data_IF_591136213739
#
_entry.id   IF_591136213739
#
_cell.length_a   1.000
_cell.length_b   1.000
_cell.length_c   1.000
_cell.angle_alpha   90.00
_cell.angle_beta   90.00
_cell.angle_gamma   90.00
#
_symmetry.space_group_name_H-M   'P 1'
#
loop_
_entity.id
_entity.type
_entity.pdbx_description
1 polymer ?
#
# COMPACT_ATOMS: atom_id res chain seq x y z
N UNK A 1 -21.07 3.78 5.65
CA UNK A 1 -20.98 3.33 7.25
C UNK A 1 -21.27 3.70 8.44
N UNK A 2 -20.84 2.78 9.33
CA UNK A 2 -21.69 3.22 10.27
C UNK A 2 -20.65 2.81 11.76
N UNK A 3 -20.08 4.14 12.51
CA UNK A 3 -19.24 3.52 13.39
C UNK A 3 -19.59 3.91 14.32
N UNK A 4 -19.07 3.50 15.68
CA UNK A 4 -19.35 3.87 17.05
C UNK A 4 -18.03 4.16 17.56
N UNK A 5 -17.67 5.21 18.48
CA UNK A 5 -16.50 5.44 18.92
C UNK A 5 -16.79 5.59 20.29
N UNK A 6 -15.17 5.72 20.83
CA UNK A 6 -14.70 4.95 22.37
C UNK A 6 -15.89 6.05 23.57
N UNK A 7 -16.71 7.24 22.71
CA UNK A 7 -17.53 7.34 24.27
C UNK A 7 -19.12 6.83 23.45
N UNK A 8 -19.14 6.18 23.53
CA UNK A 8 -20.48 5.46 22.12
C UNK A 8 -20.85 6.23 21.92
N UNK A 9 -21.15 7.49 20.87
CA UNK A 9 -21.36 8.17 20.02
C UNK A 9 -21.57 7.15 19.00
N UNK A 10 -22.78 7.20 18.09
CA UNK A 10 -23.06 6.22 17.09
C UNK A 10 -22.43 7.37 15.52
N UNK A 11 -22.00 6.95 15.11
CA UNK A 11 -21.69 8.20 13.93
C UNK A 11 -22.54 7.22 12.59
N UNK A 12 -23.09 7.68 11.69
CA UNK A 12 -23.45 6.90 10.63
C UNK A 12 -23.13 8.57 9.01
N UNK A 13 -22.84 7.63 8.11
CA UNK A 13 -22.42 8.52 6.48
C UNK A 13 -23.48 7.64 5.85
N UNK A 14 -24.25 8.49 5.05
CA UNK A 14 -25.17 8.48 4.01
C UNK A 14 -24.27 8.64 3.00
N UNK A 15 -24.95 8.07 1.39
CA UNK A 15 -24.21 8.33 0.38
C UNK A 15 -24.37 9.96 -0.18
N UNK A 16 -23.38 10.59 -0.26
CA UNK A 16 -23.55 12.16 -0.08
C UNK A 16 -24.45 12.99 0.75
N UNK A 17 -24.76 12.53 1.44
CA UNK A 17 -25.12 13.07 2.75
C UNK A 17 -24.38 13.55 3.52
N UNK A 18 -23.30 13.60 3.77
CA UNK A 18 -22.34 13.74 5.06
C UNK A 18 -21.56 13.14 5.80
N UNK A 19 -22.02 13.57 7.29
CA UNK A 19 -21.83 12.66 8.56
C UNK A 19 -23.12 13.26 9.53
N UNK A 20 -23.64 11.90 10.19
CA UNK A 20 -24.90 12.65 11.07
C UNK A 20 -24.39 11.96 12.29
N UNK A 21 -24.67 12.18 13.27
CA UNK A 21 -24.33 11.85 14.71
C UNK A 21 -26.19 11.62 15.23
N UNK A 22 -26.21 10.00 15.70
CA UNK A 22 -27.26 9.98 16.56
C UNK A 22 -27.46 10.58 17.13
N UNK A 23 -28.37 11.42 17.96
CA UNK A 23 -28.42 11.66 19.59
C UNK A 23 -29.83 10.54 20.07
N UNK A 24 -29.59 9.80 20.81
CA UNK A 24 -30.08 9.32 21.69
C UNK A 24 -31.18 9.23 22.81
N UNK A 25 -31.29 11.01 22.78
CA UNK A 25 -31.88 11.79 24.33
C UNK A 25 -32.93 11.74 23.09
N UNK A 26 -32.88 12.86 21.84
CA UNK A 26 -34.50 13.16 21.11
C UNK A 26 -34.27 12.32 20.21
N UNK A 27 -33.95 10.97 19.71
CA UNK A 27 -34.33 10.05 18.79
C UNK A 27 -34.19 10.60 17.55
N UNK A 28 -33.07 11.30 16.82
CA UNK A 28 -32.82 12.57 16.06
C UNK A 28 -31.50 12.08 15.40
N UNK A 29 -30.76 12.73 14.44
CA UNK A 29 -29.66 13.01 13.65
C UNK A 29 -29.38 14.56 13.54
N UNK A 30 -28.02 15.00 14.32
CA UNK A 30 -27.26 16.49 13.85
C UNK A 30 -26.25 16.00 12.88
N UNK A 31 -26.78 16.78 11.66
CA UNK A 31 -26.06 16.41 10.34
C UNK A 31 -24.87 17.04 10.54
N UNK A 32 -23.50 16.91 9.75
CA UNK A 32 -22.89 17.74 9.76
C UNK A 32 -22.50 17.34 7.69
N UNK A 33 -22.71 18.66 7.21
CA UNK A 33 -22.50 18.74 5.93
C UNK A 33 -21.77 19.46 5.32
N UNK A 34 -20.78 19.24 4.16
CA UNK A 34 -20.34 20.66 3.73
C UNK A 34 -20.76 21.72 3.63
N UNK A 35 -19.93 22.99 4.08
CA UNK A 35 -20.30 24.34 4.10
C UNK A 35 -19.14 25.01 3.71
N UNK A 36 -19.27 25.75 2.04
CA UNK A 36 -17.75 26.09 1.96
C UNK A 36 -17.82 28.01 2.83
N UNK A 37 -18.96 28.14 3.32
CA UNK A 37 -18.80 29.67 4.46
C UNK A 37 -18.05 29.06 5.42
N UNK A 38 -17.76 27.57 6.43
CA UNK A 38 -17.79 27.04 7.38
C UNK A 38 -16.09 26.55 7.33
N UNK A 39 -15.27 27.13 7.75
CA UNK A 39 -13.91 26.50 7.37
C UNK A 39 -13.67 25.90 8.12
N UNK A 40 -14.59 25.44 9.43
CA UNK A 40 -14.36 23.96 10.45
C UNK A 40 -15.52 22.88 10.28
N UNK A 41 -16.62 23.31 9.32
CA UNK A 41 -17.34 22.12 8.39
C UNK A 41 -16.46 21.22 7.64
N UNK A 42 -17.08 19.88 7.65
CA UNK A 42 -16.74 18.53 7.16
C UNK A 42 -16.39 19.20 5.77
N UNK A 43 -15.07 18.71 5.41
CA UNK A 43 -14.58 19.11 4.01
C UNK A 43 -15.14 18.34 2.41
N UNK A 44 -16.06 17.25 3.15
CA UNK A 44 -17.06 17.17 1.94
C UNK A 44 -17.90 15.91 2.39
N UNK A 45 -18.91 15.91 1.52
CA UNK A 45 -20.28 15.24 2.04
C UNK A 45 -20.00 13.51 1.50
N UNK A 46 -18.94 13.00 0.84
CA UNK A 46 -18.99 11.96 0.97
C UNK A 46 -18.22 10.79 1.40
N UNK A 47 -18.28 10.89 2.54
CA UNK A 47 -18.01 9.89 4.05
C UNK A 47 -17.73 8.72 3.75
N UNK A 48 -16.96 7.66 3.47
CA UNK A 48 -16.86 6.34 3.76
C UNK A 48 -16.21 5.20 4.67
N UNK A 49 -15.19 5.82 5.30
CA UNK A 49 -14.29 5.35 6.15
C UNK A 49 -14.33 6.06 7.61
N UNK A 50 -14.55 5.29 8.98
CA UNK A 50 -14.23 6.25 10.16
C UNK A 50 -13.39 5.13 10.67
N UNK A 51 -12.09 5.70 11.79
CA UNK A 51 -11.51 5.39 12.61
C UNK A 51 -11.09 6.19 13.84
N UNK A 52 -11.03 5.72 15.03
CA UNK A 52 -10.51 6.57 16.38
C UNK A 52 -9.22 5.84 16.52
N UNK A 53 -8.35 6.57 16.55
CA UNK A 53 -6.95 6.38 17.25
C UNK A 53 -6.68 6.17 17.89
N UNK A 54 -5.66 5.86 18.92
CA UNK A 54 -5.34 5.55 20.67
C UNK A 54 -5.68 6.44 21.30
N UNK A 55 -5.34 7.74 20.71
CA UNK A 55 -5.68 9.21 20.91
C UNK A 55 -6.47 10.13 21.29
N UNK A 56 -7.66 9.46 20.99
CA UNK A 56 -9.38 9.40 20.85
C UNK A 56 -9.50 10.72 19.57
N UNK A 57 -8.47 10.40 18.85
CA UNK A 57 -8.85 11.61 17.55
C UNK A 57 -10.17 10.92 16.42
N UNK A 58 -10.58 11.47 15.70
CA UNK A 58 -11.64 10.40 15.12
C UNK A 58 -11.09 11.28 13.42
N UNK A 59 -10.67 9.81 12.46
CA UNK A 59 -9.90 10.37 11.45
C UNK A 59 -11.51 9.79 10.38
N UNK A 60 -12.17 10.66 9.23
CA UNK A 60 -12.61 10.27 8.60
C UNK A 60 -11.97 10.38 7.09
N UNK A 61 -12.63 9.23 6.62
CA UNK A 61 -11.73 9.07 4.63
C UNK A 61 -13.05 9.19 4.07
N UNK A 62 -12.42 10.26 2.84
CA UNK A 62 -13.59 10.57 2.16
C UNK A 62 -13.42 10.34 0.55
N UNK A 63 -14.06 10.14 -0.09
CA UNK A 63 -14.30 10.11 -1.17
C UNK A 63 -14.28 11.20 -2.53
N UNK A 64 -12.95 11.77 -2.33
CA UNK A 64 -12.60 13.09 -2.85
C UNK A 64 -12.21 14.51 -2.54
N UNK A 65 -13.21 14.49 -1.20
CA UNK A 65 -12.31 15.62 0.06
C UNK A 65 -10.93 15.49 1.13
N UNK A 66 -10.27 13.97 0.39
CA UNK A 66 -8.98 13.59 1.23
C UNK A 66 -9.24 13.36 2.62
N UNK A 67 -8.59 12.84 3.29
CA UNK A 67 -8.47 12.99 5.14
C UNK A 67 -9.12 14.00 5.92
N UNK A 68 -10.04 13.84 6.50
CA UNK A 68 -10.41 14.53 7.60
C UNK A 68 -10.01 14.50 9.27
N UNK A 69 -9.47 14.99 9.47
CA UNK A 69 -9.34 14.91 11.37
C UNK A 69 -10.43 15.73 12.10
N UNK A 70 -11.22 15.29 12.65
CA UNK A 70 -12.53 15.66 13.34
C UNK A 70 -11.43 15.51 15.16
N UNK A 71 -11.59 17.10 15.65
CA UNK A 71 -11.57 17.80 16.92
C UNK A 71 -12.90 18.04 17.13
N UNK A 72 -12.91 17.59 18.76
CA UNK A 72 -13.75 18.42 20.00
C UNK A 72 -13.27 19.78 20.03
N UNK A 73 -14.16 20.91 19.48
CA UNK A 73 -14.65 22.09 19.70
C UNK A 73 -15.02 22.71 20.78
N UNK A 74 -15.29 24.02 21.19
CA UNK A 74 -16.24 24.90 22.41
C UNK A 74 -17.46 24.59 21.76
N UNK A 75 -18.16 24.47 20.22
CA UNK A 75 -19.41 24.53 19.70
C UNK A 75 -19.54 24.07 19.02
N UNK A 76 -18.96 22.04 19.73
CA UNK A 76 -19.17 21.12 18.36
C UNK A 76 -17.93 20.37 17.37
N UNK A 77 -17.91 19.85 16.87
CA UNK A 77 -16.97 19.19 16.15
C UNK A 77 -15.91 19.89 15.13
N UNK A 78 -14.46 20.06 15.02
CA UNK A 78 -14.55 21.15 13.92
C UNK A 78 -13.67 19.95 13.35
N UNK A 79 -13.41 20.31 11.73
CA UNK A 79 -12.95 19.04 10.73
C UNK A 79 -11.93 19.79 10.47
N UNK A 80 -10.84 19.56 10.09
CA UNK A 80 -9.66 19.30 9.52
C UNK A 80 -9.19 18.77 8.45
N UNK A 81 -9.06 19.24 6.90
CA UNK A 81 -8.86 18.35 6.03
C UNK A 81 -7.24 18.17 5.25
N UNK A 82 -7.04 17.36 5.16
CA UNK A 82 -6.09 16.57 4.53
C UNK A 82 -5.80 16.29 3.00
N UNK A 83 -5.56 16.86 2.30
CA UNK A 83 -5.96 17.02 0.69
C UNK A 83 -4.59 16.69 -0.27
N UNK A 84 -4.72 16.24 -0.96
CA UNK A 84 -3.38 15.71 -1.66
C UNK A 84 -3.05 17.40 -2.84
N UNK A 85 -2.24 17.29 -3.36
CA UNK A 85 -1.31 18.62 -3.71
C UNK A 85 -0.55 18.38 -4.53
N UNK A 86 -0.68 18.18 -5.81
CA UNK A 86 0.18 17.98 -6.63
C UNK A 86 1.91 19.21 -6.87
N UNK A 87 1.75 19.92 -5.94
CA UNK A 87 3.21 20.85 -5.87
C UNK A 87 3.74 20.25 -4.64
N UNK A 88 3.13 19.99 -3.81
CA UNK A 88 3.14 19.42 -2.43
C UNK A 88 3.86 17.58 -2.45
N UNK A 89 4.92 17.16 -2.60
CA UNK A 89 5.07 15.64 -2.73
C UNK A 89 5.50 15.14 -0.96
N UNK A 90 5.22 16.25 0.27
CA UNK A 90 4.81 15.31 1.00
C UNK A 90 3.08 15.84 1.67
N UNK A 91 2.39 15.94 0.59
CA UNK A 91 0.80 16.09 0.84
C UNK A 91 0.05 14.80 0.51
N UNK A 92 -1.10 14.23 1.01
CA UNK A 92 -1.96 12.99 0.75
C UNK A 92 -1.47 12.77 -0.87
N UNK A 93 -1.28 11.27 -1.28
CA UNK A 93 -0.90 10.69 -2.45
C UNK A 93 -2.50 11.02 -3.40
N UNK A 94 -3.82 10.81 -2.76
CA UNK A 94 -4.57 10.86 -3.47
C UNK A 94 -6.22 11.46 -2.21
N UNK A 95 -6.80 12.21 -2.73
CA UNK A 95 -8.63 12.46 -2.28
C UNK A 95 -9.31 11.64 -2.14
N UNK A 96 -8.66 10.30 -2.50
CA UNK A 96 -9.44 9.02 -2.47
C UNK A 96 -9.33 8.03 -1.50
N UNK A 97 -9.73 8.51 -0.21
CA UNK A 97 -9.33 7.18 1.33
C UNK A 97 -10.38 5.76 1.27
N UNK A 98 -9.74 4.55 1.28
CA UNK A 98 -10.31 3.58 1.22
C UNK A 98 -10.14 2.65 2.76
N UNK A 99 -9.16 3.14 3.18
CA UNK A 99 -8.43 2.32 4.70
C UNK A 99 -7.98 3.44 5.60
N UNK A 100 -8.08 3.07 6.91
CA UNK A 100 -7.52 4.22 7.67
C UNK A 100 -6.98 3.26 8.51
N UNK A 101 -5.56 3.21 9.08
CA UNK A 101 -5.29 2.24 10.10
C UNK A 101 -4.02 3.01 11.14
N UNK A 102 -4.14 2.38 12.40
CA UNK A 102 -3.73 2.70 13.11
C UNK A 102 -2.35 1.38 13.86
N UNK A 103 -1.57 1.76 13.53
CA UNK A 103 -0.06 0.19 14.05
C UNK A 103 -0.15 0.02 15.65
N UNK A 104 0.29 -0.72 15.68
CA UNK A 104 1.10 -1.35 16.82
C UNK A 104 2.24 -0.05 17.31
N UNK A 105 2.41 0.94 16.70
CA UNK A 105 4.00 1.63 17.21
C UNK A 105 2.96 2.78 17.35
N UNK A 106 1.24 2.86 17.03
CA UNK A 106 0.89 4.57 17.40
C UNK A 106 1.08 5.71 16.04
N UNK A 107 1.40 4.63 14.35
CA UNK A 107 1.58 5.58 13.61
C UNK A 107 0.15 5.50 12.78
N UNK A 108 -0.32 6.47 12.25
CA UNK A 108 -1.38 6.31 11.33
C UNK A 108 -1.19 6.39 10.14
N UNK A 109 -1.86 4.87 9.57
CA UNK A 109 -1.51 4.86 7.81
C UNK A 109 -2.75 5.09 7.43
N UNK A 110 -2.71 5.37 5.60
CA UNK A 110 -4.23 5.76 5.07
C UNK A 110 -4.03 4.71 3.64
N UNK A 111 -4.59 4.00 3.60
CA UNK A 111 -4.91 3.56 2.02
C UNK A 111 -5.68 4.59 1.27
N UNK A 112 -5.26 4.89 0.02
CA UNK A 112 -5.19 5.60 -0.80
C UNK A 112 -5.78 5.02 -2.29
N UNK A 113 -6.22 5.70 -3.34
CA UNK A 113 -6.32 5.39 -4.56
C UNK A 113 -4.92 5.48 -5.21
N UNK A 114 -3.75 6.50 -4.74
CA UNK A 114 -2.88 6.77 -5.02
C UNK A 114 -1.62 6.07 -3.91
N UNK A 115 -1.81 5.19 -3.45
CA UNK A 115 -0.44 4.36 -2.62
C UNK A 115 -0.82 4.48 -1.16
N UNK A 116 -0.11 3.94 -0.22
CA UNK A 116 -0.47 3.87 1.01
C UNK A 116 0.28 4.87 1.92
N UNK A 117 0.09 5.05 2.89
CA UNK A 117 0.28 6.82 3.58
C UNK A 117 0.72 6.81 4.26
N UNK A 118 2.28 7.06 5.00
CA UNK A 118 2.43 7.40 6.73
C UNK A 118 2.22 8.42 7.45
N UNK A 119 1.16 9.24 8.06
CA UNK A 119 1.04 10.61 8.69
C UNK A 119 2.48 10.70 9.74
N UNK A 120 2.49 11.88 9.85
CA UNK A 120 3.55 12.18 10.72
C UNK A 120 2.73 13.37 11.35
N UNK A 121 2.99 13.07 12.76
CA UNK A 121 1.74 14.10 13.87
C UNK A 121 2.43 15.32 14.29
N UNK A 122 3.72 15.85 13.86
CA UNK A 122 4.33 16.31 14.13
C UNK A 122 4.33 17.44 13.02
N UNK A 123 4.86 16.94 11.77
CA UNK A 123 4.57 17.79 10.71
C UNK A 123 3.64 18.16 9.98
N UNK A 124 2.34 17.33 9.79
CA UNK A 124 1.37 17.08 9.77
C UNK A 124 1.30 17.06 8.17
N UNK A 125 2.60 16.26 7.81
CA UNK A 125 3.05 15.49 6.12
C UNK A 125 2.78 13.98 6.14
N UNK A 126 2.37 13.78 5.24
CA UNK A 126 2.29 12.26 4.61
C UNK A 126 3.78 12.35 3.83
N UNK A 127 4.06 10.66 3.91
CA UNK A 127 4.81 9.63 3.36
C UNK A 127 4.33 8.98 2.30
N UNK A 128 4.43 8.76 1.02
CA UNK A 128 3.47 7.74 0.27
C UNK A 128 4.37 6.89 0.13
N UNK A 129 3.78 5.85 -0.05
CA UNK A 129 4.41 4.18 -0.56
C UNK A 129 3.86 3.64 -1.68
N UNK A 130 4.13 3.43 -3.22
CA UNK A 130 4.00 3.61 -4.22
C UNK A 130 4.48 1.75 -4.93
N UNK A 131 3.97 1.65 -5.80
CA UNK A 131 4.15 0.56 -6.60
C UNK A 131 5.76 0.31 -7.29
N UNK A 132 6.26 1.58 -7.33
CA UNK A 132 7.71 1.48 -7.40
C UNK A 132 8.83 1.48 -6.35
N UNK A 133 7.84 1.94 -4.72
CA UNK A 133 8.88 1.24 -3.53
C UNK A 133 8.43 0.28 -3.58
N UNK A 134 7.76 -1.12 -4.30
CA UNK A 134 7.29 -2.00 -4.25
C UNK A 134 6.03 -2.63 -4.19
N UNK A 135 5.21 -1.82 -3.95
CA UNK A 135 3.70 -2.60 -3.50
C UNK A 135 3.21 -3.09 -5.05
N UNK A 136 2.33 -4.01 -5.27
CA UNK A 136 1.79 -5.13 -6.04
C UNK A 136 1.11 -3.61 -6.92
N UNK A 137 0.22 -2.54 -6.26
CA UNK A 137 -0.50 -1.64 -6.84
C UNK A 137 -0.12 -0.34 -6.06
N UNK A 138 -0.61 0.51 -7.05
CA UNK A 138 -1.06 1.78 -6.10
C UNK A 138 -2.22 1.99 -5.67
N UNK A 139 -3.37 1.32 -6.05
CA UNK A 139 -4.76 1.25 -5.42
C UNK A 139 -4.87 0.22 -3.91
N UNK A 140 -4.69 1.11 -2.82
CA UNK A 140 -4.61 0.33 -1.83
C UNK A 140 -6.25 0.22 -0.98
N UNK A 141 -6.59 -0.79 -0.97
CA UNK A 141 -8.26 -1.00 -0.77
C UNK A 141 -8.67 -1.40 1.18
N UNK A 142 -7.16 -2.67 1.83
CA UNK A 142 -6.94 -2.57 3.12
C UNK A 142 -5.68 -2.68 3.92
N UNK A 143 -6.18 -2.80 5.00
CA UNK A 143 -4.71 -2.52 5.59
C UNK A 143 -4.58 -3.39 6.81
N UNK A 144 -4.12 -4.56 7.36
CA UNK A 144 -4.37 -5.92 7.97
C UNK A 144 -2.54 -5.75 8.68
N UNK A 145 -2.71 -5.72 10.48
CA UNK A 145 -1.28 -5.75 10.75
C UNK A 145 -1.17 -7.41 11.29
N UNK A 146 -0.09 -7.78 10.90
CA UNK A 146 0.25 -9.17 11.67
C UNK A 146 1.05 -8.91 12.94
N UNK A 147 1.56 -10.28 13.32
CA UNK A 147 1.97 -9.95 15.12
C UNK A 147 3.26 -9.71 14.90
N UNK A 148 3.89 -9.77 13.89
CA UNK A 148 5.17 -9.45 13.52
C UNK A 148 5.79 -8.17 13.24
N UNK A 149 4.59 -7.30 12.82
CA UNK A 149 4.20 -5.56 12.57
C UNK A 149 4.27 -5.47 11.22
N UNK A 150 4.02 -6.74 10.43
CA UNK A 150 3.91 -6.15 9.06
C UNK A 150 2.49 -5.94 8.59
N UNK A 151 2.56 -5.15 7.64
CA UNK A 151 1.13 -4.86 7.03
C UNK A 151 0.81 -6.24 5.60
N UNK A 152 -0.44 -6.11 5.87
CA UNK A 152 -0.93 -6.93 4.61
C UNK A 152 -1.80 -6.34 4.35
N UNK A 153 -1.67 -5.50 2.81
CA UNK A 153 -2.21 -4.78 2.05
C UNK A 153 -2.58 -5.51 1.15
N UNK A 154 -4.00 -5.29 0.78
CA UNK A 154 -4.83 -5.61 -0.43
C UNK A 154 -5.36 -4.17 -1.29
N UNK A 155 -4.54 -4.75 -2.10
CA UNK A 155 -4.69 -3.60 -3.89
C UNK A 155 -5.46 -4.12 -4.71
N UNK A 156 -5.36 -3.82 -6.02
CA UNK A 156 -6.03 -3.64 -6.83
C UNK A 156 -5.08 -4.53 -8.43
N UNK A 157 -3.83 -5.18 -7.79
CA UNK A 157 -3.12 -6.15 -8.06
C UNK A 157 -2.54 -7.46 -7.56
N UNK A 158 -3.75 -7.89 -6.24
CA UNK A 158 -2.87 -8.90 -5.10
C UNK A 158 -2.52 -8.31 -4.25
N UNK A 159 -2.18 -8.94 -2.73
CA UNK A 159 -1.98 -8.26 -1.78
C UNK A 159 -0.34 -8.47 -1.48
N UNK A 160 -0.28 -7.37 -0.74
CA UNK A 160 1.04 -6.66 -0.40
C UNK A 160 1.96 -7.28 1.18
N UNK A 161 2.45 -7.98 1.31
CA UNK A 161 2.99 -7.68 2.55
C UNK A 161 4.20 -6.79 2.63
N UNK A 162 3.90 -5.80 3.50
CA UNK A 162 4.70 -4.91 3.89
C UNK A 162 4.94 -4.63 4.84
N UNK A 163 6.97 -5.08 5.22
CA UNK A 163 7.62 -4.55 6.46
C UNK A 163 8.21 -2.22 6.14
N UNK A 164 7.60 -2.42 7.31
CA UNK A 164 6.75 -0.58 7.53
C UNK A 164 8.29 -0.02 8.18
N UNK A 165 9.41 -0.35 8.67
CA UNK A 165 10.38 -0.25 9.01
C UNK A 165 11.58 -0.84 8.82
N UNK A 166 11.94 -1.60 7.62
CA UNK A 166 12.90 -1.93 6.57
C UNK A 166 12.88 -1.86 5.16
N UNK A 167 11.36 -1.51 5.07
CA UNK A 167 10.57 -0.97 3.65
C UNK A 167 10.67 -1.89 2.60
N UNK A 168 10.50 -3.10 3.06
CA UNK A 168 10.45 -4.49 1.94
C UNK A 168 8.87 -4.61 2.01
N UNK A 169 8.68 -5.08 0.71
CA UNK A 169 7.59 -6.05 -0.08
C UNK A 169 7.60 -6.91 -0.54
N UNK A 170 7.22 -8.32 0.03
CA UNK A 170 6.68 -9.23 -1.09
C UNK A 170 5.16 -9.30 -1.18
N UNK A 171 4.94 -9.47 -2.44
CA UNK A 171 3.54 -9.62 -3.54
C UNK A 171 2.79 -11.29 -3.48
N UNK A 172 1.88 -11.07 -3.18
CA UNK A 172 0.68 -12.45 -3.83
C UNK A 172 0.00 -12.15 -4.54
N UNK A 173 -0.48 -12.91 -5.12
CA UNK A 173 -0.86 -12.98 -6.70
C UNK A 173 -1.60 -14.22 -6.91
N UNK A 174 -3.04 -14.71 -8.24
CA UNK A 174 -3.33 -15.38 -8.41
C UNK A 174 -2.01 -17.11 -8.18
N UNK A 175 -0.71 -16.75 -8.79
CA UNK A 175 -0.40 -18.09 -8.93
C UNK A 175 0.47 -18.42 -7.46
N UNK A 176 -0.48 -17.64 -6.57
CA UNK A 176 0.40 -17.64 -5.11
C UNK A 176 -1.27 -18.33 -4.35
N UNK A 177 -2.78 -18.36 -5.15
CA UNK A 177 -3.64 -18.79 -4.31
C UNK A 177 -4.77 -17.88 -3.99
N UNK A 178 -4.87 -16.69 -4.84
CA UNK A 178 -5.13 -15.58 -4.41
C UNK A 178 -6.57 -15.62 -5.46
N UNK A 179 -7.68 -15.56 -4.99
CA UNK A 179 -8.97 -15.76 -5.64
C UNK A 179 -9.24 -14.95 -7.14
N UNK A 180 -8.62 -14.00 -6.95
CA UNK A 180 -8.96 -12.91 -8.02
C UNK A 180 -6.93 -11.84 -7.68
N UNK A 181 -6.87 -11.19 -8.66
CA UNK A 181 -6.05 -10.11 -8.47
C UNK A 181 -6.42 -8.76 -8.18
N UNK A 182 -7.96 -8.29 -8.27
CA UNK A 182 -8.58 -7.38 -7.91
C UNK A 182 -9.33 -7.68 -5.93
N UNK A 183 -9.08 -6.50 -5.18
CA UNK A 183 -9.67 -6.93 -4.09
C UNK A 183 -10.93 -5.65 -4.12
N UNK A 184 -11.32 -5.88 -2.95
CA UNK A 184 -13.01 -5.01 -2.64
C UNK A 184 -12.52 -3.70 -1.73
N UNK A 185 -12.93 -2.80 -2.26
CA UNK A 185 -12.83 -1.44 -0.74
C UNK A 185 -13.49 -1.78 0.12
N UNK A 186 -13.08 -2.05 1.98
CA UNK A 186 -13.71 -1.36 2.87
C UNK A 186 -13.93 -4.00 3.40
N UNK A 187 -13.16 -4.28 2.37
CA UNK A 187 -13.74 -5.87 1.90
C UNK A 187 -12.52 -6.75 3.08
N UNK A 188 -11.94 -6.41 4.08
CA UNK A 188 -11.09 -7.22 4.80
C UNK A 188 -11.17 -6.71 6.63
N UNK A 189 -10.87 -8.23 7.40
CA UNK A 189 -11.15 -8.47 8.55
C UNK A 189 -10.23 -8.92 8.98
N UNK A 190 -9.25 -8.90 10.32
CA UNK A 190 -8.90 -10.06 10.78
C UNK A 190 -9.46 -10.11 12.17
N UNK A 191 -9.72 -11.97 12.14
CA UNK A 191 -10.51 -12.26 13.41
C UNK A 191 -9.59 -12.52 14.62
N UNK A 192 -10.75 -12.85 15.14
CA UNK A 192 -10.08 -12.83 17.08
C UNK A 192 -8.95 -14.02 16.94
N UNK A 193 -9.14 -14.95 16.20
CA UNK A 193 -8.10 -16.29 16.05
C UNK A 193 -6.82 -15.90 15.65
N UNK A 194 -6.78 -14.68 15.01
CA UNK A 194 -5.64 -14.29 13.82
C UNK A 194 -5.91 -14.40 12.75
N UNK A 195 -6.49 -15.13 12.38
CA UNK A 195 -6.96 -15.57 10.68
C UNK A 195 -7.10 -14.21 9.86
N UNK A 196 -6.50 -13.73 8.74
CA UNK A 196 -6.55 -12.87 8.13
C UNK A 196 -7.86 -13.01 6.40
N UNK A 197 -8.96 -12.17 6.29
CA UNK A 197 -9.67 -12.26 5.37
C UNK A 197 -10.05 -11.25 4.22
N UNK A 198 -9.53 -11.28 2.88
CA UNK A 198 -9.68 -10.08 2.14
C UNK A 198 -10.27 -10.72 1.40
N UNK A 199 -11.58 -9.90 0.66
CA UNK A 199 -12.82 -10.29 -0.14
C UNK A 199 -12.25 -9.12 -1.25
N UNK A 200 -12.47 -10.00 -2.56
CA UNK A 200 -12.36 -9.95 -3.95
C UNK A 200 -13.79 -9.92 -4.89
N UNK A 201 -12.94 -9.90 -6.03
CA UNK A 201 -14.50 -10.06 -7.22
C UNK A 201 -14.96 -11.65 -7.80
N UNK A 202 -13.92 -12.26 -7.22
CA UNK A 202 -14.08 -13.76 -7.16
C UNK A 202 -14.28 -14.63 -5.73
N UNK A 203 -14.78 -14.03 -4.66
CA UNK A 203 -14.93 -14.21 -3.55
C UNK A 203 -14.11 -13.57 -2.61
N UNK A 204 -13.59 -14.59 -1.39
CA UNK A 204 -12.22 -14.24 -0.42
C UNK A 204 -11.36 -15.40 -0.44
N UNK A 205 -10.30 -14.21 0.00
CA UNK A 205 -9.11 -15.13 0.62
C UNK A 205 -8.85 -15.06 2.39
N UNK A 206 -8.67 -16.30 2.75
CA UNK A 206 -8.37 -16.52 4.31
C UNK A 206 -7.06 -17.40 4.37
N UNK A 207 -6.38 -16.99 5.54
CA UNK A 207 -5.27 -17.26 5.93
C UNK A 207 -4.99 -16.77 6.99
N UNK A 208 -3.65 -17.89 7.89
CA UNK A 208 -3.13 -17.05 9.22
C UNK A 208 -1.77 -16.47 8.12
N UNK A 209 -1.20 -15.60 8.77
CA UNK A 209 -0.18 -14.81 8.08
C UNK A 209 1.18 -15.53 8.58
N UNK A 210 1.05 -16.10 9.99
CA UNK A 210 2.37 -16.86 10.20
C UNK A 210 2.09 -18.52 9.25
N UNK A 211 1.45 -18.53 8.37
CA UNK A 211 1.85 -19.87 7.69
C UNK A 211 2.02 -19.90 6.27
N UNK A 212 2.51 -18.20 6.38
CA UNK A 212 2.80 -17.79 4.62
C UNK A 212 3.87 -18.24 5.06
N UNK A 213 4.67 -18.91 4.43
CA UNK A 213 6.64 -19.40 4.39
C UNK A 213 6.94 -18.41 3.01
N UNK A 214 7.92 -17.79 3.27
CA UNK A 214 8.60 -16.83 2.31
C UNK A 214 9.66 -17.82 1.67
N UNK A 215 9.74 -17.72 0.34
CA UNK A 215 10.86 -18.87 -0.05
C UNK A 215 12.33 -18.12 0.31
N UNK A 216 12.58 -18.69 0.87
CA UNK A 216 14.37 -18.19 1.39
C UNK A 216 15.43 -18.53 0.12
N UNK A 217 15.14 -19.44 -0.61
CA UNK A 217 15.95 -19.74 -1.62
C UNK A 217 16.66 -18.22 -2.70
N UNK A 218 16.73 -17.77 -2.38
CA UNK A 218 17.67 -16.71 -3.44
C UNK A 218 18.21 -17.21 -4.77
N UNK A 219 17.03 -16.97 -5.59
CA UNK A 219 17.94 -17.76 -6.86
C UNK A 219 19.41 -17.57 -7.68
N UNK A 220 20.43 -18.33 -7.74
CA UNK A 220 21.27 -18.04 -8.67
C UNK A 220 21.42 -17.03 -9.79
N UNK A 221 22.26 -16.17 -9.68
CA UNK A 221 21.98 -14.93 -10.91
C UNK A 221 23.34 -15.47 -11.76
N UNK A 222 22.69 -16.10 -12.91
CA UNK A 222 24.07 -16.37 -14.10
C UNK A 222 24.10 -15.16 -15.22
N UNK A 223 25.22 -14.62 -15.19
CA UNK A 223 25.08 -14.11 -16.95
C UNK A 223 25.38 -15.01 -18.21
N UNK A 224 24.09 -14.77 -18.92
CA UNK A 224 24.47 -15.89 -20.32
C UNK A 224 24.80 -15.40 -21.46
N UNK A 225 24.70 -14.43 -21.56
CA UNK A 225 25.42 -13.65 -23.31
C UNK A 225 25.88 -12.21 -22.39
N UNK A 226 27.09 -12.44 -23.54
CA UNK A 226 27.92 -10.99 -23.35
C UNK A 226 27.76 -10.48 -24.94
N UNK A 227 27.59 -9.29 -24.61
CA UNK A 227 28.13 -8.31 -26.10
C UNK A 227 29.26 -7.25 -26.33
N UNK A 228 29.81 -7.00 -27.46
CA UNK A 228 30.58 -5.67 -27.33
C UNK A 228 30.26 -4.98 -29.29
N UNK A 229 29.48 -3.86 -28.76
CA UNK A 229 29.15 -3.39 -29.94
C UNK A 229 28.16 -4.01 -30.65
N UNK A 230 26.68 -4.95 -29.86
CA UNK A 230 26.10 -5.63 -30.21
C UNK A 230 26.66 -7.03 -30.75
N UNK A 231 27.58 -7.52 -31.22
CA UNK A 231 27.94 -8.48 -31.62
C UNK A 231 28.22 -9.61 -30.52
N UNK A 232 27.57 -10.86 -30.46
CA UNK A 232 27.35 -11.92 -29.06
C UNK A 232 28.72 -12.32 -29.12
N UNK A 233 29.62 -12.24 -27.97
CA UNK A 233 30.89 -12.83 -27.76
C UNK A 233 30.94 -14.36 -27.29
N UNK A 234 31.63 -15.31 -27.96
CA UNK A 234 31.84 -16.47 -27.64
C UNK A 234 33.29 -16.94 -27.85
N UNK A 235 33.58 -18.01 -26.81
CA UNK A 235 35.20 -18.52 -26.91
C UNK A 235 35.31 -18.96 -28.24
N UNK A 236 36.56 -18.88 -28.50
CA UNK A 236 37.19 -19.05 -29.75
C UNK A 236 36.91 -17.69 -31.10
N UNK A 237 35.95 -17.13 -30.88
CA UNK A 237 35.43 -16.03 -32.10
C UNK A 237 36.53 -15.21 -31.92
N UNK A 238 37.15 -14.58 -33.31
CA UNK A 238 37.79 -13.00 -33.17
C UNK A 238 37.64 -12.57 -32.78
N UNK A 239 38.54 -11.64 -32.18
CA UNK A 239 38.50 -10.49 -31.19
C UNK A 239 37.34 -10.47 -29.68
N UNK A 240 37.42 -11.89 -29.73
CA UNK A 240 36.29 -12.28 -28.71
C UNK A 240 37.76 -12.26 -27.30
N UNK A 241 36.84 -11.41 -26.36
CA UNK A 241 37.97 -11.38 -24.99
C UNK A 241 37.42 -12.66 -23.73
N UNK A 242 36.70 -13.92 -24.70
CA UNK A 242 36.37 -14.73 -23.41
C UNK A 242 37.42 -16.00 -23.99
N UNK A 243 37.92 -17.06 -23.27
CA UNK A 243 38.66 -17.66 -23.06
C UNK A 243 37.42 -19.19 -22.86
N UNK A 244 36.40 -19.11 -21.81
CA UNK A 244 35.79 -20.00 -21.39
C UNK A 244 34.05 -19.64 -21.78
N UNK A 245 33.38 -20.26 -21.41
CA UNK A 245 31.76 -19.73 -21.37
C UNK A 245 31.66 -18.65 -20.32
N UNK A 246 30.54 -17.68 -20.67
CA UNK A 246 30.40 -16.34 -20.10
C UNK A 246 29.72 -16.95 -18.38
N UNK A 247 29.19 -18.02 -18.49
CA UNK A 247 28.89 -18.47 -16.99
C UNK A 247 29.77 -19.03 -16.01
N UNK A 248 31.31 -19.30 -16.72
CA UNK A 248 32.09 -19.81 -16.27
C UNK A 248 33.65 -19.03 -16.31
N UNK A 249 33.53 -17.38 -16.34
CA UNK A 249 34.53 -16.57 -16.85
C UNK A 249 34.25 -15.52 -15.75
N UNK A 250 35.16 -15.64 -14.51
CA UNK A 250 35.50 -14.94 -13.27
C UNK A 250 36.04 -13.10 -13.54
N UNK A 251 36.59 -13.16 -15.01
CA UNK A 251 36.93 -12.07 -15.30
C UNK A 251 37.07 -11.77 -16.88
N UNK A 252 37.01 -10.92 -17.12
CA UNK A 252 36.74 -10.47 -18.20
C UNK A 252 37.78 -8.73 -18.78
N UNK A 253 38.57 -8.93 -19.87
CA UNK A 253 39.82 -8.00 -20.09
C UNK A 253 39.34 -6.96 -21.32
N UNK A 254 38.61 -6.41 -20.93
CA UNK A 254 38.47 -5.14 -22.52
C UNK A 254 39.31 -4.34 -22.75
N UNK A 255 40.15 -3.78 -23.94
CA UNK A 255 40.71 -2.58 -24.58
C UNK A 255 40.14 -1.45 -24.11
N UNK A 256 40.80 -0.50 -24.07
CA UNK A 256 40.14 0.78 -23.96
C UNK A 256 38.98 1.25 -25.95
N UNK A 257 39.81 0.60 -26.68
CA UNK A 257 38.44 0.30 -28.11
C UNK A 257 37.61 0.22 -27.68
N UNK A 258 36.70 -1.38 -26.77
CA UNK A 258 35.78 -2.13 -26.83
C UNK A 258 35.19 -1.40 -25.60
N UNK A 259 34.77 -0.40 -25.33
CA UNK A 259 33.94 0.48 -24.68
C UNK A 259 32.71 0.13 -24.47
N UNK A 260 31.74 -0.11 -25.27
CA UNK A 260 30.60 -0.66 -25.18
C UNK A 260 30.15 -1.92 -25.37
N UNK A 261 29.42 -2.34 -24.50
CA UNK A 261 29.05 -3.26 -24.31
C UNK A 261 28.02 -4.08 -23.10
N UNK A 262 27.59 -4.78 -23.43
CA UNK A 262 26.35 -5.38 -22.75
C UNK A 262 25.94 -7.01 -22.29
N UNK A 263 25.42 -6.97 -20.97
CA UNK A 263 25.16 -8.61 -20.39
C UNK A 263 24.04 -8.76 -20.62
N UNK A 264 23.40 -10.08 -21.04
CA UNK A 264 21.97 -11.04 -20.45
C UNK A 264 22.55 -11.70 -19.12
N UNK A 265 21.56 -11.90 -18.46
CA UNK A 265 21.57 -12.75 -17.38
C UNK A 265 20.47 -13.32 -16.70
N UNK A 266 20.27 -14.09 -16.26
CA UNK A 266 19.05 -15.04 -15.95
C UNK A 266 19.56 -15.76 -14.10
N UNK A 267 17.90 -15.33 -13.69
CA UNK A 267 17.96 -15.95 -12.50
C UNK A 267 17.14 -17.35 -12.56
N UNK A 268 17.88 -18.31 -11.80
CA UNK A 268 17.31 -19.50 -12.08
C UNK A 268 16.15 -20.16 -11.08
N UNK A 269 15.20 -19.17 -11.10
CA UNK A 269 13.81 -19.45 -10.16
C UNK A 269 13.00 -20.33 -11.19
N UNK A 270 13.23 -21.43 -10.71
CA UNK A 270 11.98 -22.61 -11.55
C UNK A 270 10.42 -22.59 -11.01
N UNK A 271 10.48 -21.82 -9.93
CA UNK A 271 9.31 -21.93 -9.23
C UNK A 271 8.63 -20.66 -9.58
N UNK A 272 8.94 -20.06 -9.76
CA UNK A 272 8.28 -18.56 -10.23
C UNK A 272 8.88 -17.47 -10.77
N UNK A 273 9.57 -17.60 -11.53
CA UNK A 273 10.26 -17.27 -13.01
C UNK A 273 9.58 -15.47 -12.98
N UNK A 274 8.50 -15.39 -12.68
CA UNK A 274 7.72 -14.10 -13.47
C UNK A 274 7.66 -13.01 -11.72
N UNK A 275 8.05 -13.81 -10.88
CA UNK A 275 8.58 -12.64 -9.74
C UNK A 275 10.03 -12.28 -9.40
N UNK A 276 10.81 -12.68 -10.31
CA UNK A 276 12.40 -12.41 -10.44
C UNK A 276 12.31 -11.00 -10.87
N UNK A 277 12.76 -9.93 -9.74
CA UNK A 277 13.14 -8.65 -9.74
C UNK A 277 14.24 -8.26 -10.32
N UNK A 278 14.96 -7.43 -11.52
CA UNK A 278 16.29 -6.90 -11.49
C UNK A 278 16.74 -5.59 -11.44
N UNK A 279 17.51 -5.23 -10.53
CA UNK A 279 17.58 -4.01 -10.27
C UNK A 279 19.13 -3.48 -10.26
#
# INVERSE_FOLDING_TARGET
SIFEDSSRRLWVSAFYEGLDLYDRESDSFIHYKRDVSNPNAIGHNRVFTMFEDSKKNIWIGTEGGGLIHMEKGKNGPVFTSYRYNPDDPSSLSSNLINAIYEDSRNNLWIGTWAGLNRFDYQTKTFKAFRKEDGLADNVVYGIIEDKEGNFWVSTNQGISKFDPVNIKVENYNTADGLQAQEFIRGSFLKSKSGEFFFGGVNGFNSFFPQEILSNPNVPPVYITNFWIYNDLMKPGLPNSPLHSNITETEKIVLPYTQNEFSFEFAALNYSQAFKNRYC
#
